data_IF_999442875040
#
_entry.id   IF_999442875040
#
_cell.length_a   1.000
_cell.length_b   1.000
_cell.length_c   1.000
_cell.angle_alpha   90.00
_cell.angle_beta   90.00
_cell.angle_gamma   90.00
#
_symmetry.space_group_name_H-M   'P 1'
#
loop_
_entity.id
_entity.type
_entity.pdbx_description
1 polymer ?
#
# COMPACT_ATOMS: atom_id res chain seq x y z
N UNK A 1 6.94 -4.81 -10.62
CA UNK A 1 7.69 -4.57 -12.36
C UNK A 1 7.55 -6.59 -12.92
N UNK A 2 7.42 -7.34 -12.39
CA UNK A 2 7.13 -8.69 -12.61
C UNK A 2 5.69 -8.85 -13.15
N UNK A 3 4.75 -8.61 -12.60
CA UNK A 3 3.12 -8.39 -12.67
C UNK A 3 3.11 -7.42 -13.87
N UNK A 4 3.64 -6.45 -13.51
CA UNK A 4 3.21 -5.22 -14.87
C UNK A 4 3.90 -5.70 -16.57
N UNK A 5 4.53 -7.08 -16.40
CA UNK A 5 5.33 -7.53 -17.38
C UNK A 5 7.01 -6.06 -18.14
N UNK A 6 7.23 -5.56 -17.12
CA UNK A 6 8.11 -5.00 -17.16
C UNK A 6 9.80 -5.76 -17.31
N UNK A 7 9.51 -6.42 -16.27
CA UNK A 7 10.54 -7.58 -16.43
C UNK A 7 10.44 -9.09 -16.64
N UNK A 8 11.03 -10.45 -16.78
CA UNK A 8 10.63 -11.76 -17.26
C UNK A 8 11.22 -12.19 -15.52
N UNK A 9 10.11 -13.38 -15.10
CA UNK A 9 10.47 -14.00 -14.18
C UNK A 9 11.64 -14.95 -14.40
N UNK A 10 12.57 -15.12 -13.41
CA UNK A 10 13.75 -16.25 -13.78
C UNK A 10 12.99 -17.69 -13.54
N UNK A 11 11.92 -17.77 -12.89
CA UNK A 11 11.44 -18.82 -13.23
C UNK A 11 10.12 -19.05 -12.72
N UNK A 12 9.22 -20.21 -12.61
CA UNK A 12 7.93 -19.95 -12.28
C UNK A 12 6.63 -19.16 -13.10
N UNK A 13 5.87 -18.96 -12.70
CA UNK A 13 4.51 -18.45 -13.83
C UNK A 13 4.06 -17.82 -13.09
N UNK A 14 3.46 -16.87 -13.69
CA UNK A 14 2.36 -15.59 -13.10
C UNK A 14 1.10 -15.43 -13.86
N UNK A 15 -0.30 -15.78 -12.86
CA UNK A 15 -1.50 -15.84 -13.76
C UNK A 15 -2.42 -14.54 -13.04
N UNK A 16 -3.10 -14.07 -13.56
CA UNK A 16 -4.53 -13.10 -13.53
C UNK A 16 -5.55 -14.49 -13.45
N UNK A 17 -6.44 -14.81 -12.97
CA UNK A 17 -7.47 -15.26 -12.57
C UNK A 17 -6.83 -16.50 -12.83
N UNK A 18 -7.48 -17.95 -13.89
CA UNK A 18 -6.74 -18.93 -14.83
C UNK A 18 -6.13 -18.21 -15.66
N UNK A 19 -5.55 -17.28 -16.31
CA UNK A 19 -4.83 -17.14 -17.42
C UNK A 19 -3.64 -16.93 -16.77
N UNK A 20 -2.43 -17.62 -17.41
CA UNK A 20 -1.14 -17.55 -17.56
C UNK A 20 -0.56 -16.13 -18.31
N UNK A 21 0.26 -15.56 -17.75
CA UNK A 21 0.30 -13.72 -18.17
C UNK A 21 2.01 -13.38 -18.58
N UNK A 22 2.91 -14.71 -17.84
CA UNK A 22 4.47 -14.71 -17.93
C UNK A 22 4.80 -14.36 -19.11
N UNK A 23 4.05 -14.53 -20.21
CA UNK A 23 4.77 -14.23 -21.39
C UNK A 23 4.20 -13.34 -22.27
N UNK A 24 2.73 -12.43 -21.63
CA UNK A 24 2.05 -11.43 -22.04
C UNK A 24 2.30 -10.13 -22.07
N UNK A 25 2.93 -8.91 -23.20
CA UNK A 25 3.66 -8.47 -22.83
C UNK A 25 2.52 -7.66 -22.41
N UNK A 26 3.03 -6.30 -21.71
CA UNK A 26 2.73 -4.89 -20.93
C UNK A 26 0.93 -4.79 -21.21
N UNK A 27 0.91 -4.45 -22.60
CA UNK A 27 -0.17 -3.81 -22.92
C UNK A 27 -1.39 -4.42 -22.95
N UNK A 28 -1.04 -5.93 -23.10
CA UNK A 28 -2.39 -6.96 -23.15
C UNK A 28 -2.45 -7.69 -22.48
N UNK A 29 -2.32 -7.36 -20.87
CA UNK A 29 -1.56 -8.10 -19.47
C UNK A 29 -3.50 -7.31 -19.36
N UNK A 30 -4.05 -6.18 -19.43
CA UNK A 30 -5.01 -5.79 -18.67
C UNK A 30 -4.85 -5.38 -17.49
N UNK A 31 -3.42 -4.67 -17.06
CA UNK A 31 -3.16 -4.36 -15.62
C UNK A 31 -2.89 -3.09 -15.71
N UNK A 32 -3.19 -2.08 -14.60
CA UNK A 32 -2.85 -0.84 -14.44
C UNK A 32 -2.17 -0.47 -13.30
N UNK A 33 -1.03 0.37 -13.79
CA UNK A 33 0.08 0.76 -12.39
C UNK A 33 0.35 1.93 -12.82
N UNK A 34 -0.20 2.49 -11.13
CA UNK A 34 0.36 3.97 -10.72
C UNK A 34 1.79 4.02 -10.01
N UNK A 35 2.87 4.65 -10.78
CA UNK A 35 4.14 4.52 -10.53
C UNK A 35 4.66 5.81 -9.19
N UNK A 36 5.34 5.61 -8.67
CA UNK A 36 5.39 6.77 -7.34
C UNK A 36 5.74 8.02 -8.04
N UNK A 37 6.30 8.44 -9.00
CA UNK A 37 6.46 9.76 -9.51
C UNK A 37 4.75 9.74 -10.64
N UNK A 38 4.37 9.34 -10.69
CA UNK A 38 3.02 9.52 -10.97
C UNK A 38 2.97 9.24 -12.39
N UNK A 39 3.84 9.58 -13.48
CA UNK A 39 4.48 8.90 -14.47
C UNK A 39 3.33 9.82 -15.45
N UNK A 40 2.62 11.14 -15.19
CA UNK A 40 1.94 12.06 -15.92
C UNK A 40 2.55 12.18 -17.69
N UNK A 41 1.34 12.65 -18.52
CA UNK A 41 2.45 13.36 -19.68
C UNK A 41 1.81 14.58 -19.70
N UNK A 42 3.31 15.39 -18.85
CA UNK A 42 3.31 16.59 -18.96
C UNK A 42 2.60 17.52 -20.35
N UNK A 43 2.89 17.42 -21.17
CA UNK A 43 2.13 17.86 -22.58
C UNK A 43 0.92 17.74 -22.65
N UNK A 44 -0.04 17.09 -22.18
CA UNK A 44 -1.41 16.39 -22.51
C UNK A 44 -2.09 17.27 -21.02
N UNK A 45 -3.21 17.52 -21.36
CA UNK A 45 -4.77 17.99 -20.21
C UNK A 45 -4.77 17.11 -18.67
N UNK A 46 -5.55 17.01 -18.09
CA UNK A 46 -5.90 16.13 -17.12
C UNK A 46 -7.00 15.32 -18.31
N UNK A 47 -7.57 15.54 -18.76
CA UNK A 47 -8.96 14.89 -19.66
C UNK A 47 -8.26 14.22 -20.23
N UNK A 48 -7.19 14.49 -21.55
CA UNK A 48 -6.22 13.96 -21.97
C UNK A 48 -5.20 12.59 -21.21
N UNK A 49 -4.81 12.86 -20.36
CA UNK A 49 -4.20 11.83 -19.38
C UNK A 49 -5.41 10.93 -19.08
N UNK A 50 -6.27 11.12 -18.57
CA UNK A 50 -7.49 10.17 -18.02
C UNK A 50 -7.71 9.08 -19.56
N UNK A 51 -8.01 9.97 -20.96
CA UNK A 51 -8.61 8.88 -21.65
C UNK A 51 -7.64 8.58 -22.71
N UNK A 52 -5.76 8.60 -22.35
CA UNK A 52 -4.97 8.40 -23.01
C UNK A 52 -5.09 6.70 -23.49
N UNK A 53 -5.17 5.86 -22.65
CA UNK A 53 -5.28 4.56 -22.64
C UNK A 53 -6.22 3.94 -23.30
N UNK A 54 -7.49 4.49 -23.01
CA UNK A 54 -8.83 4.04 -23.94
C UNK A 54 -8.81 4.61 -25.30
N UNK A 55 -8.12 5.51 -25.43
CA UNK A 55 -7.25 6.00 -27.47
C UNK A 55 -6.81 5.07 -27.38
N UNK A 56 -5.51 4.60 -26.92
CA UNK A 56 -5.02 3.18 -27.47
C UNK A 56 -5.10 1.64 -27.21
N UNK A 57 -6.63 0.99 -26.88
CA UNK A 57 -6.62 -0.03 -26.71
C UNK A 57 -7.58 -0.25 -27.87
N UNK A 58 -8.07 -0.12 -28.63
CA UNK A 58 -8.85 -0.47 -30.09
C UNK A 58 -8.14 -0.03 -31.13
N UNK A 59 -7.36 -1.03 -32.16
CA UNK A 59 -7.50 -1.16 -33.99
C UNK A 59 -8.46 -0.03 -34.42
N UNK A 60 -7.95 0.85 -35.20
CA UNK A 60 -8.60 2.11 -36.07
C UNK A 60 -8.74 2.13 -37.50
N UNK A 61 -9.99 2.24 -37.90
CA UNK A 61 -9.80 2.55 -39.45
C UNK A 61 -9.37 3.62 -39.65
N UNK A 62 -9.04 4.08 -40.72
CA UNK A 62 -8.75 5.49 -41.04
C UNK A 62 -9.59 5.99 -40.93
N UNK A 63 -10.97 6.04 -41.13
CA UNK A 63 -12.16 6.91 -41.58
C UNK A 63 -12.10 7.10 -39.75
N UNK A 64 -12.22 6.21 -38.72
CA UNK A 64 -12.85 6.37 -37.44
C UNK A 64 -11.77 7.44 -36.79
N UNK A 65 -9.96 7.03 -36.83
CA UNK A 65 -9.10 8.02 -37.00
C UNK A 65 -9.66 9.57 -37.13
N UNK A 66 -10.02 9.73 -38.18
CA UNK A 66 -10.42 11.10 -38.93
C UNK A 66 -11.73 11.35 -37.66
N UNK A 67 -12.50 10.94 -37.46
CA UNK A 67 -13.85 11.23 -37.23
C UNK A 67 -13.58 11.41 -35.89
N UNK A 68 -12.77 10.69 -34.85
CA UNK A 68 -12.00 10.92 -33.61
C UNK A 68 -11.60 12.29 -33.39
N UNK A 69 -10.67 12.73 -34.57
CA UNK A 69 -10.11 13.88 -34.62
C UNK A 69 -10.99 14.98 -34.64
N UNK A 70 -11.77 14.82 -35.69
CA UNK A 70 -13.08 15.60 -35.98
C UNK A 70 -13.79 16.29 -34.95
N UNK A 71 -14.16 15.44 -33.96
CA UNK A 71 -14.88 15.12 -33.06
C UNK A 71 -14.46 16.06 -31.75
N UNK A 72 -12.49 15.70 -31.28
CA UNK A 72 -11.44 16.43 -30.29
C UNK A 72 -11.83 17.65 -31.06
N UNK A 73 -11.38 18.57 -32.12
CA UNK A 73 -11.24 19.77 -32.70
C UNK A 73 -12.43 20.74 -32.50
N UNK A 74 -13.86 19.89 -33.07
CA UNK A 74 -15.16 20.84 -32.87
C UNK A 74 -15.71 20.55 -30.91
N UNK A 75 -14.95 20.08 -30.07
CA UNK A 75 -15.64 19.39 -28.80
C UNK A 75 -16.31 21.15 -28.16
N UNK A 76 -15.32 21.80 -28.56
CA UNK A 76 -15.33 23.12 -27.46
C UNK A 76 -16.92 23.92 -28.38
N UNK A 77 -17.33 23.64 -29.50
CA UNK A 77 -18.64 23.90 -30.04
C UNK A 77 -19.97 23.53 -29.47
N UNK A 78 -20.76 24.42 -30.11
CA UNK A 78 -22.24 23.79 -29.33
C UNK A 78 -22.67 22.48 -29.58
N UNK A 79 -23.44 21.72 -28.77
CA UNK A 79 -23.64 20.32 -29.82
C UNK A 79 -24.13 20.19 -30.88
N UNK A 80 -25.01 21.49 -31.17
CA UNK A 80 -25.50 20.87 -32.89
C UNK A 80 -24.58 21.12 -34.21
N UNK A 81 -23.23 21.83 -33.35
CA UNK A 81 -21.57 22.50 -34.99
C UNK A 81 -21.04 20.76 -34.05
N UNK A 82 -21.25 19.91 -33.35
CA UNK A 82 -20.08 18.95 -33.05
C UNK A 82 -19.99 17.85 -34.03
N UNK A 83 -18.94 17.38 -34.81
CA UNK A 83 -18.70 16.16 -35.08
C UNK A 83 -19.49 14.85 -34.13
N UNK A 84 -20.05 14.07 -34.66
CA UNK A 84 -20.67 12.96 -33.79
C UNK A 84 -18.90 11.71 -33.98
N UNK A 85 -19.02 11.29 -32.55
CA UNK A 85 -18.34 9.85 -32.47
C UNK A 85 -18.63 9.36 -31.67
N UNK A 86 -19.19 8.26 -31.92
CA UNK A 86 -19.71 6.92 -30.88
C UNK A 86 -19.13 6.43 -29.70
N UNK A 87 -17.54 6.58 -30.03
CA UNK A 87 -16.49 5.99 -29.53
C UNK A 87 -15.99 6.98 -28.79
N UNK A 88 -15.98 8.42 -29.14
CA UNK A 88 -14.88 9.59 -28.11
C UNK A 88 -16.48 10.01 -27.49
N UNK A 89 -17.41 9.81 -27.55
CA UNK A 89 -18.89 10.49 -26.77
C UNK A 89 -18.82 9.19 -25.58
N UNK A 90 -18.20 7.79 -25.80
CA UNK A 90 -18.27 6.62 -24.45
C UNK A 90 -17.00 7.16 -23.67
N UNK A 91 -16.14 7.88 -24.30
CA UNK A 91 -14.38 7.99 -23.53
C UNK A 91 -15.03 9.29 -22.60
N UNK A 92 -15.80 10.03 -23.36
CA UNK A 92 -15.68 11.34 -22.73
C UNK A 92 -16.90 11.07 -21.26
N UNK A 93 -17.70 10.31 -21.64
CA UNK A 93 -18.97 9.59 -20.40
C UNK A 93 -17.67 8.96 -19.40
N UNK A 94 -16.96 8.24 -19.58
CA UNK A 94 -16.27 7.97 -18.88
C UNK A 94 -15.19 8.23 -18.02
N UNK A 95 -14.61 9.09 -18.75
CA UNK A 95 -13.73 9.93 -18.45
C UNK A 95 -14.54 10.90 -17.26
N UNK A 96 -15.79 11.72 -17.64
CA UNK A 96 -15.78 12.08 -16.56
C UNK A 96 -16.87 11.78 -15.66
N UNK A 97 -16.90 10.54 -15.14
CA UNK A 97 -17.83 9.58 -14.56
C UNK A 97 -16.36 9.48 -13.82
N UNK A 98 -14.77 8.76 -14.19
CA UNK A 98 -14.13 8.79 -13.24
C UNK A 98 -13.30 10.34 -12.77
N UNK A 99 -13.69 11.28 -13.28
CA UNK A 99 -13.03 12.46 -12.81
C UNK A 99 -14.29 12.88 -11.72
N UNK A 100 -15.70 12.72 -11.67
CA UNK A 100 -16.19 13.10 -10.43
C UNK A 100 -15.83 11.90 -9.19
N UNK A 101 -15.92 11.07 -9.80
CA UNK A 101 -15.59 9.91 -8.31
C UNK A 101 -14.11 10.48 -7.63
N UNK A 102 -12.79 11.33 -8.25
CA UNK A 102 -11.90 11.49 -7.79
C UNK A 102 -11.79 13.20 -7.38
N UNK A 103 -12.87 13.62 -8.01
CA UNK A 103 -12.75 15.78 -7.32
C UNK A 103 -12.37 16.31 -8.48
N UNK A 104 -12.18 15.69 -9.72
CA UNK A 104 -11.03 16.26 -10.71
C UNK A 104 -11.89 17.28 -12.11
N UNK A 105 -13.53 17.44 -11.55
CA UNK A 105 -14.06 17.81 -13.23
C UNK A 105 -13.35 19.45 -13.57
N UNK A 106 -13.22 20.12 -12.07
CA UNK A 106 -12.89 21.72 -12.36
C UNK A 106 -11.65 21.49 -12.92
N UNK A 107 -10.62 20.61 -13.20
CA UNK A 107 -9.60 20.77 -13.23
C UNK A 107 -9.40 19.61 -14.69
N UNK A 108 -10.25 19.16 -15.59
CA UNK A 108 -10.09 18.83 -16.79
C UNK A 108 -9.16 19.10 -17.98
N UNK A 109 -9.19 20.25 -17.68
CA UNK A 109 -8.32 21.36 -18.71
C UNK A 109 -7.03 21.69 -18.47
N UNK A 110 -6.33 21.85 -17.19
CA UNK A 110 -5.83 21.76 -16.52
C UNK A 110 -4.27 21.10 -17.27
N UNK A 111 -2.98 21.15 -17.24
CA UNK A 111 -2.24 20.45 -17.44
C UNK A 111 -1.11 20.17 -16.15
N UNK A 112 -0.15 18.73 -15.92
CA UNK A 112 -0.28 18.63 -15.01
C UNK A 112 0.85 19.87 -14.00
N UNK A 113 1.76 20.36 -14.41
CA UNK A 113 2.53 21.77 -13.87
C UNK A 113 1.53 22.76 -13.30
N UNK A 114 0.07 22.81 -13.21
CA UNK A 114 -0.88 23.64 -12.96
C UNK A 114 -1.92 22.35 -11.79
N UNK A 115 -1.17 21.75 -11.41
CA UNK A 115 -1.66 20.65 -10.54
C UNK A 115 -0.59 20.56 -9.33
N UNK A 116 -1.49 20.41 -7.81
CA UNK A 116 -0.74 19.91 -6.80
C UNK A 116 -0.34 18.64 -6.74
N UNK A 117 0.63 17.92 -5.81
CA UNK A 117 1.00 17.20 -5.79
C UNK A 117 -0.34 16.08 -5.49
N UNK A 118 -1.22 16.39 -4.64
CA UNK A 118 -2.49 15.60 -5.02
C UNK A 118 -3.16 15.15 -5.40
N UNK A 119 -3.39 16.07 -6.26
CA UNK A 119 -4.14 16.01 -7.44
C UNK A 119 -3.44 15.60 -8.75
N UNK A 120 -2.28 15.33 -8.74
CA UNK A 120 -1.03 14.74 -9.68
C UNK A 120 -1.70 13.43 -9.52
N UNK A 121 -1.53 13.17 -8.14
CA UNK A 121 -1.68 11.68 -7.37
C UNK A 121 -2.97 11.04 -8.06
N UNK A 122 -4.55 11.78 -7.88
CA UNK A 122 -5.91 11.72 -8.12
C UNK A 122 -5.84 11.59 -9.77
N UNK A 123 -4.88 12.21 -10.52
CA UNK A 123 -5.15 12.33 -11.75
C UNK A 123 -4.37 10.81 -12.51
N UNK A 124 -3.11 10.34 -11.84
CA UNK A 124 -2.73 9.20 -12.32
C UNK A 124 -3.58 7.99 -11.59
N UNK A 125 -4.22 8.06 -10.67
CA UNK A 125 -5.30 6.83 -10.36
C UNK A 125 -6.23 6.84 -11.07
N UNK A 126 -6.85 8.22 -11.69
CA UNK A 126 -7.74 8.41 -12.52
C UNK A 126 -7.16 7.43 -14.08
N UNK A 127 -6.25 8.00 -14.37
CA UNK A 127 -5.72 7.56 -15.54
C UNK A 127 -5.89 5.51 -15.52
N UNK A 128 -5.64 4.96 -14.42
CA UNK A 128 -5.65 3.78 -14.12
C UNK A 128 -7.01 3.44 -14.48
N UNK A 129 -7.57 3.55 -13.33
CA UNK A 129 -8.97 3.08 -13.51
C UNK A 129 -9.90 3.96 -14.39
N UNK A 130 -9.67 4.67 -15.39
CA UNK A 130 -10.53 4.89 -17.00
C UNK A 130 -10.33 3.45 -17.86
N UNK A 131 -9.45 2.86 -17.58
CA UNK A 131 -9.05 1.85 -18.52
C UNK A 131 -9.97 0.29 -17.65
N UNK A 132 -10.55 0.26 -16.89
CA UNK A 132 -11.17 -0.59 -16.35
C UNK A 132 -10.27 -2.52 -16.00
N UNK A 133 -9.26 -2.19 -15.11
CA UNK A 133 -8.56 -3.40 -15.07
C UNK A 133 -8.58 -4.44 -14.23
N UNK A 134 -8.30 -5.28 -14.21
CA UNK A 134 -8.35 -6.51 -14.07
C UNK A 134 -7.62 -6.33 -12.67
N UNK A 135 -6.93 -5.94 -12.27
CA UNK A 135 -5.47 -5.37 -11.67
C UNK A 135 -4.37 -4.11 -11.28
N UNK A 136 -4.90 -4.16 -10.34
CA UNK A 136 -4.27 -2.25 -9.52
C UNK A 136 -2.93 -2.87 -9.47
N UNK A 137 -1.95 -2.47 -9.67
CA UNK A 137 -0.55 -1.95 -9.30
C UNK A 137 0.05 -1.14 -8.81
N UNK A 138 0.05 -0.46 -7.42
CA UNK A 138 0.32 0.58 -6.84
C UNK A 138 1.75 0.44 -6.51
N UNK A 139 2.72 1.43 -6.66
CA UNK A 139 4.04 1.44 -6.49
C UNK A 139 4.43 2.63 -5.68
N UNK A 140 4.04 2.63 -4.31
CA UNK A 140 4.78 3.86 -3.21
C UNK A 140 3.81 4.86 -3.53
N UNK A 141 2.50 4.97 -3.95
CA UNK A 141 1.68 5.91 -4.66
C UNK A 141 1.87 7.33 -3.74
N UNK A 142 1.65 7.07 -2.53
CA UNK A 142 2.03 8.21 -0.91
C UNK A 142 2.97 8.51 -0.83
N UNK A 143 3.88 8.20 -1.26
CA UNK A 143 5.29 8.46 -0.81
C UNK A 143 5.93 9.92 -1.17
N UNK A 144 5.10 10.68 -1.99
CA UNK A 144 5.57 12.08 -2.56
C UNK A 144 4.38 13.44 -1.82
N UNK A 145 3.88 12.66 -0.72
CA UNK A 145 2.56 13.69 -0.20
C UNK A 145 3.04 13.70 1.10
N UNK A 146 2.49 15.01 1.81
CA UNK A 146 2.83 15.45 3.27
C UNK A 146 1.42 14.36 4.02
N UNK A 147 2.04 14.61 5.34
CA UNK A 147 1.19 13.90 6.21
C UNK A 147 -0.34 13.74 5.96
N UNK A 148 -1.21 15.13 6.25
CA UNK A 148 -2.53 15.70 5.68
C UNK A 148 -2.80 14.86 4.78
N UNK A 149 -2.20 15.21 3.46
CA UNK A 149 -2.63 14.72 2.06
C UNK A 149 -2.68 13.44 1.84
N UNK A 150 -1.84 12.83 2.57
CA UNK A 150 -1.63 11.38 2.66
C UNK A 150 -2.56 10.53 3.16
N UNK A 151 -2.95 11.00 4.78
CA UNK A 151 -4.44 10.45 5.32
C UNK A 151 -5.76 10.33 4.50
N UNK A 152 -5.80 11.79 3.76
CA UNK A 152 -6.92 11.99 3.08
C UNK A 152 -7.25 10.71 1.67
N UNK A 153 -6.05 10.83 1.21
CA UNK A 153 -6.11 10.02 -0.11
C UNK A 153 -6.00 8.71 0.10
N UNK A 154 -5.12 7.95 1.48
CA UNK A 154 -5.45 6.87 1.67
C UNK A 154 -6.51 6.16 2.11
N UNK A 155 -7.73 7.19 2.33
CA UNK A 155 -9.05 6.48 2.46
C UNK A 155 -9.56 6.75 1.27
N UNK A 156 -9.33 7.80 0.46
CA UNK A 156 -10.36 7.59 -0.66
C UNK A 156 -9.10 6.55 -1.88
N UNK A 157 -8.31 5.96 -1.89
CA UNK A 157 -8.29 4.14 -1.86
C UNK A 157 -8.73 3.58 -2.14
N UNK A 158 -8.75 3.06 -0.52
CA UNK A 158 -9.38 2.56 0.33
C UNK A 158 -11.21 2.59 -0.20
N UNK A 159 -11.56 3.09 -0.12
CA UNK A 159 -12.83 3.76 -0.72
C UNK A 159 -13.20 3.16 -2.15
N UNK A 160 -12.13 3.77 -3.05
CA UNK A 160 -12.26 3.19 -4.65
C UNK A 160 -11.98 1.76 -4.58
N UNK A 161 -11.01 1.03 -4.38
CA UNK A 161 -11.19 -0.17 -4.41
C UNK A 161 -12.19 -1.67 -4.04
N UNK A 162 -13.06 -0.96 -2.73
CA UNK A 162 -14.19 -1.71 -2.44
C UNK A 162 -15.41 -0.72 -3.67
N UNK A 163 -15.22 0.32 -3.78
CA UNK A 163 -15.99 0.37 -4.81
C UNK A 163 -16.51 -0.52 -6.16
N UNK A 164 -14.48 -0.95 -6.55
CA UNK A 164 -14.54 -1.04 -8.08
C UNK A 164 -14.48 -2.86 -8.02
N UNK A 165 -14.16 -3.24 -6.41
CA UNK A 165 -13.95 -4.75 -6.54
C UNK A 165 -12.78 -5.31 -7.32
N UNK A 166 -12.19 -4.75 -7.62
CA UNK A 166 -10.82 -4.71 -7.92
C UNK A 166 -9.77 -5.41 -7.40
N UNK A 167 -8.61 -6.82 -7.81
CA UNK A 167 -7.57 -6.64 -6.92
C UNK A 167 -6.65 -5.95 -7.02
N UNK A 168 -6.01 -5.59 -5.78
CA UNK A 168 -4.89 -4.49 -5.77
C UNK A 168 -3.84 -4.90 -4.98
N UNK A 169 -2.50 -5.03 -5.99
CA UNK A 169 -1.36 -5.07 -5.42
C UNK A 169 -0.94 -3.69 -5.00
N UNK A 170 -0.49 -3.40 -3.66
CA UNK A 170 0.15 -2.29 -3.11
C UNK A 170 1.23 -2.55 -2.97
N UNK A 171 2.42 -1.43 -3.19
CA UNK A 171 3.91 -1.61 -2.54
C UNK A 171 4.21 -0.22 -1.90
N UNK A 172 4.37 -0.64 -0.21
CA UNK A 172 4.99 0.55 0.76
C UNK A 172 5.74 -0.11 1.65
N UNK A 173 6.49 1.28 1.96
CA UNK A 173 7.51 0.99 3.07
C UNK A 173 6.75 1.27 4.53
N UNK A 174 5.57 1.93 4.30
CA UNK A 174 4.80 3.04 5.45
C UNK A 174 4.25 1.69 6.08
N UNK A 175 4.33 1.12 7.76
CA UNK A 175 3.77 0.21 8.18
C UNK A 175 1.93 0.95 8.45
N UNK A 176 1.97 1.64 8.53
CA UNK A 176 0.37 2.26 8.81
C UNK A 176 -0.41 2.16 7.03
N UNK A 177 -0.14 2.57 6.33
CA UNK A 177 -0.70 2.09 4.66
C UNK A 177 -1.08 0.70 4.90
N UNK A 178 0.32 0.03 4.99
CA UNK A 178 0.15 -1.62 4.94
C UNK A 178 -1.26 -2.35 5.64
N UNK A 179 -0.49 -2.01 7.64
CA UNK A 179 -1.77 -2.30 8.03
C UNK A 179 -3.25 -1.58 7.55
N UNK A 180 -3.24 -0.75 7.48
CA UNK A 180 -4.90 0.06 7.06
C UNK A 180 -5.60 -0.15 5.73
N UNK A 181 -4.94 -0.47 4.96
CA UNK A 181 -4.81 -0.90 3.50
C UNK A 181 -5.37 -2.08 3.04
N UNK A 182 -4.71 -2.35 3.87
CA UNK A 182 -4.22 -4.03 3.14
C UNK A 182 -5.15 -5.62 4.30
N UNK A 183 -6.00 -6.22 2.83
CA UNK A 183 -6.50 -7.61 3.39
C UNK A 183 -5.33 -8.55 4.35
N UNK A 184 -4.44 -8.35 3.14
CA UNK A 184 -3.42 -9.13 3.19
C UNK A 184 -1.84 -8.76 3.17
N UNK A 185 -0.85 -8.97 3.49
CA UNK A 185 0.30 -7.79 3.83
C UNK A 185 1.67 -9.17 3.23
N UNK A 186 2.15 -9.25 2.73
CA UNK A 186 3.69 -10.07 2.19
C UNK A 186 4.56 -8.60 2.94
N UNK A 187 5.52 -9.40 4.05
CA UNK A 187 6.74 -8.90 4.30
C UNK A 187 7.32 -9.51 3.85
N UNK A 188 8.60 -8.48 2.71
CA UNK A 188 10.06 -8.75 2.30
C UNK A 188 11.02 -8.81 2.77
N UNK A 189 12.10 -9.00 3.00
CA UNK A 189 13.19 -8.75 3.39
C UNK A 189 14.34 -9.29 2.51
N UNK A 190 15.43 -8.44 1.84
CA UNK A 190 16.78 -8.75 1.00
C UNK A 190 15.56 -9.58 -0.03
N UNK A 191 14.86 -9.63 -1.01
CA UNK A 191 13.58 -9.85 -2.00
C UNK A 191 13.38 -11.62 -1.40
N UNK A 192 13.28 -11.75 -0.38
CA UNK A 192 12.91 -12.63 0.39
C UNK A 192 11.27 -12.86 1.15
N UNK A 193 10.39 -13.21 0.67
CA UNK A 193 9.46 -13.57 1.51
C UNK A 193 9.67 -13.79 3.26
N UNK A 194 9.35 -13.19 4.07
CA UNK A 194 9.35 -13.45 5.59
C UNK A 194 7.95 -14.04 6.52
N UNK A 195 6.88 -13.43 5.78
CA UNK A 195 5.34 -14.36 5.96
C UNK A 195 4.41 -13.46 5.18
N UNK A 196 3.45 -13.74 4.92
CA UNK A 196 2.36 -13.73 4.58
C UNK A 196 1.00 -13.75 5.68
N UNK A 197 -0.09 -12.86 5.63
CA UNK A 197 -1.20 -13.15 6.46
C UNK A 197 -1.62 -11.82 6.41
N UNK A 198 -2.79 -11.45 7.25
CA UNK A 198 -3.64 -10.40 7.19
C UNK A 198 -2.70 -9.55 8.46
N UNK A 199 -3.21 -8.18 8.32
CA UNK A 199 -2.23 -7.52 8.95
C UNK A 199 -2.29 -7.54 10.87
N UNK A 200 -3.27 -8.14 11.44
CA UNK A 200 -3.66 -8.54 13.10
C UNK A 200 -2.56 -9.83 13.29
N UNK A 201 -2.64 -10.92 11.89
CA UNK A 201 -1.91 -12.01 12.37
C UNK A 201 -0.35 -11.66 11.98
N UNK A 202 0.29 -10.75 11.12
CA UNK A 202 1.46 -10.08 11.59
C UNK A 202 2.08 -9.43 12.54
N UNK A 203 0.98 -9.14 13.44
CA UNK A 203 0.68 -8.26 14.56
C UNK A 203 1.05 -9.13 15.91
N UNK A 204 0.15 -10.08 15.91
CA UNK A 204 0.33 -10.74 17.18
C UNK A 204 1.04 -11.96 16.86
N UNK A 205 1.24 -12.61 15.95
CA UNK A 205 1.67 -13.93 15.49
C UNK A 205 3.01 -14.08 14.69
N UNK A 206 3.87 -12.63 14.69
CA UNK A 206 5.33 -12.60 13.85
C UNK A 206 5.81 -14.04 13.53
N UNK A 207 6.33 -14.60 12.48
CA UNK A 207 7.21 -16.40 12.49
C UNK A 207 8.48 -15.96 12.28
N UNK A 208 8.84 -14.11 12.61
CA UNK A 208 10.34 -14.71 12.70
C UNK A 208 10.97 -12.85 13.69
N UNK A 209 11.75 -13.04 14.23
CA UNK A 209 12.04 -11.75 14.64
C UNK A 209 12.09 -10.58 13.92
N UNK A 210 12.61 -10.47 12.73
CA UNK A 210 12.58 -9.46 11.71
C UNK A 210 11.02 -9.17 11.27
N UNK A 211 10.25 -9.82 11.54
CA UNK A 211 8.47 -9.08 11.26
C UNK A 211 8.22 -8.72 12.49
N UNK A 212 8.50 -9.25 13.42
CA UNK A 212 8.38 -8.80 14.79
C UNK A 212 9.01 -7.21 15.52
N UNK A 213 10.11 -6.97 14.63
CA UNK A 213 10.24 -6.12 14.64
C UNK A 213 9.97 -4.85 13.87
N UNK A 214 9.40 -5.18 12.57
CA UNK A 214 9.16 -4.37 11.45
C UNK A 214 7.65 -3.79 12.07
N UNK A 215 7.31 -5.15 11.91
CA UNK A 215 5.30 -4.52 12.05
C UNK A 215 5.28 -4.32 13.38
N UNK A 216 4.53 -2.77 13.86
CA UNK A 216 3.94 -1.85 14.46
C UNK A 216 5.57 -0.71 14.80
N UNK A 217 4.61 0.13 15.62
CA UNK A 217 5.23 1.28 15.51
C UNK A 217 4.41 1.98 17.16
N UNK A 218 5.60 1.99 17.70
CA UNK A 218 7.11 1.47 18.12
C UNK A 218 7.45 0.07 17.93
N UNK A 219 8.37 -0.11 17.97
CA UNK A 219 8.75 -1.99 17.59
C UNK A 219 8.81 -2.64 18.40
N UNK A 220 8.49 -3.81 18.25
CA UNK A 220 9.19 -4.79 19.75
C UNK A 220 9.79 -5.04 20.63
N UNK A 221 9.98 -4.97 21.21
CA UNK A 221 11.18 -5.02 22.52
C UNK A 221 11.37 -6.52 22.34
N UNK A 222 12.56 -6.61 22.42
CA UNK A 222 13.04 -8.23 22.55
C UNK A 222 13.96 -8.09 23.94
N UNK A 223 13.66 -8.95 24.43
CA UNK A 223 14.61 -9.16 25.67
C UNK A 223 15.31 -10.76 25.67
N UNK A 224 16.78 -11.20 25.52
CA UNK A 224 17.47 -12.28 26.21
C UNK A 224 16.89 -12.66 27.42
N UNK A 225 16.12 -14.18 27.46
CA UNK A 225 15.70 -14.83 28.52
C UNK A 225 16.61 -15.85 28.85
N UNK A 226 16.22 -16.84 29.60
CA UNK A 226 16.36 -18.27 29.87
C UNK A 226 15.32 -18.49 30.46
N UNK A 227 14.34 -19.79 30.25
CA UNK A 227 13.54 -20.65 30.62
C UNK A 227 13.85 -21.21 31.74
N UNK A 228 13.47 -21.03 33.31
CA UNK A 228 13.17 -21.52 34.48
C UNK A 228 12.27 -22.78 34.99
N UNK A 229 12.43 -23.02 35.82
CA UNK A 229 11.79 -24.05 36.06
C UNK A 229 10.01 -23.14 36.29
N UNK A 230 8.69 -24.16 36.02
CA UNK A 230 7.40 -23.98 35.82
C UNK A 230 6.89 -22.96 35.17
N UNK A 231 7.64 -22.86 34.08
CA UNK A 231 7.26 -21.57 32.78
C UNK A 231 7.56 -20.34 32.94
N UNK A 232 8.54 -20.00 34.01
CA UNK A 232 9.55 -18.95 34.79
C UNK A 232 10.37 -18.39 33.42
N UNK A 233 10.49 -17.07 32.74
CA UNK A 233 11.61 -16.66 32.35
C UNK A 233 12.36 -15.48 33.25
N UNK A 234 13.61 -16.11 33.20
CA UNK A 234 14.86 -15.31 33.58
C UNK A 234 15.52 -14.67 33.04
N UNK A 235 15.58 -13.22 33.17
CA UNK A 235 15.76 -11.92 32.97
C UNK A 235 17.02 -11.29 33.70
N UNK A 236 18.40 -11.52 33.87
CA UNK A 236 19.20 -11.57 34.65
C UNK A 236 19.03 -12.10 35.85
N UNK A 237 18.55 -11.07 37.10
CA UNK A 237 18.35 -11.78 38.31
C UNK A 237 16.98 -11.81 38.61
N UNK A 238 16.11 -11.57 37.39
CA UNK A 238 14.71 -11.69 37.74
C UNK A 238 13.54 -12.49 37.25
N UNK A 239 12.86 -13.20 37.83
CA UNK A 239 11.98 -14.57 37.71
C UNK A 239 10.64 -13.59 36.94
N UNK A 240 10.46 -14.29 35.78
CA UNK A 240 8.98 -13.36 35.15
C UNK A 240 8.19 -14.49 34.99
N UNK A 241 6.75 -14.64 36.04
CA UNK A 241 6.16 -16.20 35.15
C UNK A 241 5.26 -16.16 34.46
N UNK A 242 5.29 -16.79 33.69
CA UNK A 242 4.28 -16.72 32.52
C UNK A 242 3.15 -17.61 32.57
N UNK A 243 2.14 -17.02 32.32
CA UNK A 243 0.62 -17.49 32.30
C UNK A 243 -0.03 -17.81 30.86
N UNK A 244 -1.19 -18.77 30.76
CA UNK A 244 -1.44 -18.93 29.76
C UNK A 244 -0.89 -19.91 28.63
N UNK A 245 -1.21 -19.56 27.27
CA UNK A 245 -0.90 -21.00 26.32
C UNK A 245 0.44 -21.07 26.09
N UNK A 246 1.11 -19.82 26.64
CA UNK A 246 2.77 -20.28 26.44
C UNK A 246 3.34 -20.89 27.65
N UNK A 247 2.76 -21.66 28.83
CA UNK A 247 3.22 -22.08 29.49
C UNK A 247 3.37 -23.57 29.28
N UNK A 248 2.68 -24.46 28.12
CA UNK A 248 3.72 -25.84 27.76
C UNK A 248 4.46 -25.55 27.04
N UNK A 249 4.76 -24.95 25.57
CA UNK A 249 6.02 -24.77 25.23
C UNK A 249 7.16 -24.40 26.24
N UNK A 250 7.12 -23.94 26.96
CA UNK A 250 7.58 -23.38 28.09
C UNK A 250 8.53 -24.83 28.50
N UNK A 251 7.43 -25.13 29.63
CA UNK A 251 7.68 -26.28 30.47
C UNK A 251 9.27 -27.73 29.26
N UNK A 252 8.72 -27.78 28.10
CA UNK A 252 9.37 -28.43 27.25
C UNK A 252 11.03 -27.69 26.98
N UNK A 253 11.18 -26.23 27.08
CA UNK A 253 11.95 -25.85 27.23
C UNK A 253 12.83 -24.98 28.12
N UNK A 254 12.71 -25.56 29.59
CA UNK A 254 13.47 -25.30 30.47
C UNK A 254 15.11 -25.50 30.24
N UNK A 255 15.46 -24.39 30.55
CA UNK A 255 17.26 -24.15 30.87
C UNK A 255 17.57 -23.37 29.00
N UNK A 256 16.61 -23.80 28.29
CA UNK A 256 17.24 -22.78 27.20
C UNK A 256 16.82 -21.19 27.13
N UNK A 257 18.34 -20.64 26.36
CA UNK A 257 17.93 -19.27 25.87
C UNK A 257 17.25 -18.90 25.01
N UNK A 258 15.97 -18.06 25.00
CA UNK A 258 15.34 -17.61 24.43
C UNK A 258 15.26 -16.36 24.27
N UNK A 259 14.49 -15.81 23.09
CA UNK A 259 14.31 -14.10 23.13
C UNK A 259 12.64 -13.90 23.39
N UNK A 260 12.22 -13.10 24.19
CA UNK A 260 11.23 -12.86 24.59
C UNK A 260 10.62 -11.32 23.96
N UNK A 261 9.71 -11.89 23.02
CA UNK A 261 9.36 -10.53 22.58
C UNK A 261 7.78 -9.68 23.26
N UNK A 262 8.07 -8.44 23.46
CA UNK A 262 7.01 -7.50 24.20
C UNK A 262 6.64 -6.15 23.35
N UNK A 263 5.24 -6.53 23.08
CA UNK A 263 5.03 -4.99 22.69
C UNK A 263 4.78 -3.94 23.32
N UNK A 264 5.28 -2.97 23.28
CA UNK A 264 5.20 -1.37 23.65
C UNK A 264 4.26 -1.05 24.71
N UNK A 265 2.64 -1.26 23.87
CA UNK A 265 1.88 -1.18 25.21
C UNK A 265 1.73 -2.24 25.92
N UNK A 266 2.10 -3.45 25.84
CA UNK A 266 2.21 -4.05 26.93
C UNK A 266 3.08 -4.08 28.07
N UNK A 267 3.89 -2.80 28.23
CA UNK A 267 4.56 -2.50 29.57
C UNK A 267 3.63 -1.39 30.16
N UNK A 268 3.34 -1.64 31.55
CA UNK A 268 3.26 -0.82 32.35
C UNK A 268 4.16 -0.17 33.15
N UNK A 269 4.49 1.20 33.13
CA UNK A 269 5.24 1.94 34.17
C UNK A 269 4.64 1.73 35.94
N UNK A 270 5.46 1.49 36.88
CA UNK A 270 5.36 1.41 38.00
C UNK A 270 6.50 2.00 39.12
N UNK A 271 5.59 2.03 40.22
CA UNK A 271 7.32 2.70 41.05
C UNK A 271 8.51 1.39 41.13
N UNK A 272 9.72 2.02 41.07
CA UNK A 272 10.32 0.93 41.20
C UNK A 272 10.64 -0.27 42.44
N UNK A 273 10.41 -1.60 42.17
CA UNK A 273 10.73 -2.50 43.71
C UNK A 273 11.24 -3.81 43.52
N UNK A 274 11.80 -4.30 44.21
CA UNK A 274 12.57 -5.97 43.57
C UNK A 274 11.81 -6.77 42.86
N UNK A 275 10.55 -6.33 42.47
CA UNK A 275 9.70 -7.31 42.00
C UNK A 275 9.09 -7.22 40.63
N UNK A 276 9.10 -5.82 40.36
CA UNK A 276 9.63 -5.70 38.53
C UNK A 276 10.92 -5.18 38.27
N UNK A 277 10.73 -5.23 36.52
CA UNK A 277 11.69 -4.53 35.96
C UNK A 277 12.44 -3.69 36.19
N UNK A 278 13.73 -3.54 36.70
CA UNK A 278 14.37 -1.59 36.67
C UNK A 278 14.80 -1.30 35.42
N UNK A 279 14.61 0.12 35.10
CA UNK A 279 14.66 0.68 33.80
C UNK A 279 15.02 2.00 34.10
N UNK A 280 16.15 2.57 33.57
CA UNK A 280 16.45 3.95 33.29
C UNK A 280 16.24 4.53 32.06
N UNK A 281 15.21 5.23 32.09
CA UNK A 281 14.74 5.71 30.76
C UNK A 281 16.02 6.81 30.40
N UNK A 282 16.18 6.35 28.94
CA UNK A 282 17.33 6.67 28.50
C UNK A 282 17.23 7.93 27.41
N UNK A 283 15.69 8.14 27.04
CA UNK A 283 15.87 9.00 25.63
C UNK A 283 14.02 9.19 25.73
N UNK A 284 13.00 9.78 25.55
CA UNK A 284 11.67 10.42 25.63
C UNK A 284 11.52 11.25 24.55
N UNK A 285 10.86 11.01 23.74
CA UNK A 285 10.18 11.49 22.04
C UNK A 285 8.62 12.41 22.69
N UNK A 286 8.14 13.11 22.96
CA UNK A 286 7.35 14.28 23.00
C UNK A 286 6.19 14.34 21.44
N UNK A 287 5.31 13.34 21.10
CA UNK A 287 4.25 13.55 19.69
C UNK A 287 3.42 14.25 20.23
N UNK A 288 3.05 15.11 21.10
CA UNK A 288 2.23 15.73 21.79
C UNK A 288 0.79 15.15 22.49
N UNK A 289 0.55 14.34 21.97
CA UNK A 289 -0.90 13.68 22.53
C UNK A 289 -0.43 11.87 23.02
N UNK A 290 1.20 11.78 22.96
CA UNK A 290 1.60 10.66 23.47
C UNK A 290 3.50 10.54 23.85
N UNK A 291 3.72 9.72 24.47
CA UNK A 291 5.44 9.95 24.89
C UNK A 291 5.64 8.24 24.47
N UNK A 292 7.06 8.76 23.80
CA UNK A 292 7.67 7.19 23.48
C UNK A 292 8.82 7.02 24.68
N UNK A 293 8.81 6.24 25.23
CA UNK A 293 10.01 5.85 26.56
C UNK A 293 10.77 4.79 25.72
N UNK A 294 11.86 5.27 25.74
CA UNK A 294 13.68 4.22 25.11
C UNK A 294 14.15 4.28 26.85
N UNK A 295 14.05 2.82 27.10
CA UNK A 295 14.57 2.43 28.33
C UNK A 295 15.48 1.50 28.08
N UNK A 296 16.43 1.64 29.42
CA UNK A 296 17.69 0.85 29.52
C UNK A 296 17.37 -0.16 30.60
N UNK A 297 16.92 -1.36 30.99
CA UNK A 297 17.28 -2.51 31.67
C UNK A 297 18.35 -2.41 32.86
N UNK A 298 18.14 -2.35 34.12
CA UNK A 298 19.58 -2.30 35.25
C UNK A 298 19.43 -3.14 35.51
#
# INVERSE_FOLDING_TARGET
RLLAGLDRPTSGEIRIGSRPISDVPPARRNVAMVFQSYALYPHLSVRDNLSFGLRRSQARSTVQRIQDQAFRATRALPKPLRVRSVREERIEARVNTVARSLELTELLDRRPKELSGGQKQRVALGRAMARNPEVFLMDEPLSNLDAKLRTSTRQRIVELQRELGTTTVYVTHDQVEAMTMGDRIAVLNQGRLQQLGTPMELYRWPSNIFVAQFIGSPAMSLLPVTVGPNATLILGNKRIQVEGAMVEPLLQREGQHLTAGLRPEHWHLAPATNRNLQAEVSHCERLGNEQILTCRLL
#
